data_IF_355533247489
#
_entry.id   IF_355533247489
#
_cell.length_a   1.000
_cell.length_b   1.000
_cell.length_c   1.000
_cell.angle_alpha   90.00
_cell.angle_beta   90.00
_cell.angle_gamma   90.00
#
_symmetry.space_group_name_H-M   'P 1'
#
loop_
_entity.id
_entity.type
_entity.pdbx_description
1 polymer ?
#
# COMPACT_ATOMS: atom_id res chain seq x y z
N UNK A 1 -5.67 -15.20 -25.13
CA UNK A 1 -6.60 -15.55 -23.78
C UNK A 1 -7.12 -15.00 -23.65
N UNK A 2 -8.12 -14.26 -23.94
CA UNK A 2 -8.85 -13.15 -23.31
C UNK A 2 -9.63 -13.09 -22.08
N UNK A 3 -9.42 -12.58 -20.98
CA UNK A 3 -9.60 -12.19 -19.65
C UNK A 3 -11.03 -12.32 -19.01
N UNK A 4 -11.48 -13.62 -18.70
CA UNK A 4 -12.91 -14.03 -18.13
C UNK A 4 -13.44 -12.83 -17.29
N UNK A 5 -14.33 -12.10 -17.98
CA UNK A 5 -14.77 -11.23 -16.56
C UNK A 5 -15.43 -12.19 -16.03
N UNK A 6 -15.09 -11.59 -14.54
CA UNK A 6 -16.32 -12.43 -13.26
C UNK A 6 -17.39 -11.70 -13.50
N UNK A 7 -18.95 -11.93 -13.62
CA UNK A 7 -20.01 -11.32 -14.14
C UNK A 7 -20.58 -11.11 -12.43
N UNK A 8 -20.07 -12.13 -11.20
CA UNK A 8 -20.93 -11.71 -9.93
C UNK A 8 -20.18 -12.33 -9.00
N UNK A 9 -20.10 -12.24 -7.75
CA UNK A 9 -19.32 -12.35 -6.25
C UNK A 9 -19.48 -13.73 -6.32
N UNK A 10 -21.32 -13.87 -6.39
CA UNK A 10 -21.56 -15.67 -6.60
C UNK A 10 -20.30 -16.75 -7.31
N UNK A 11 -20.34 -16.08 -8.60
CA UNK A 11 -19.33 -16.84 -9.49
C UNK A 11 -17.44 -16.99 -8.88
N UNK A 12 -17.57 -15.95 -7.90
CA UNK A 12 -15.84 -16.34 -7.50
C UNK A 12 -16.26 -16.81 -6.29
N UNK A 13 -16.93 -17.22 -5.54
CA UNK A 13 -17.56 -17.73 -4.54
C UNK A 13 -17.48 -19.50 -4.87
N UNK A 14 -18.09 -19.70 -6.11
CA UNK A 14 -18.13 -20.99 -6.69
C UNK A 14 -16.50 -21.40 -7.39
N UNK A 15 -16.19 -20.77 -7.51
CA UNK A 15 -14.79 -20.96 -8.25
C UNK A 15 -13.81 -21.32 -7.23
N UNK A 16 -13.53 -20.78 -5.75
CA UNK A 16 -12.69 -20.91 -4.69
C UNK A 16 -13.36 -22.18 -3.91
N UNK A 17 -14.67 -22.14 -3.85
CA UNK A 17 -15.02 -23.66 -3.27
C UNK A 17 -14.79 -24.71 -4.04
N UNK A 18 -14.70 -24.69 -5.74
CA UNK A 18 -14.27 -26.10 -6.33
C UNK A 18 -13.07 -26.15 -5.95
N UNK A 19 -11.85 -24.73 -6.43
CA UNK A 19 -10.74 -25.12 -5.87
C UNK A 19 -10.27 -26.00 -4.66
N UNK A 20 -11.06 -25.61 -3.45
CA UNK A 20 -10.99 -26.08 -2.11
C UNK A 20 -11.44 -27.30 -1.81
N UNK A 21 -12.28 -27.80 -2.55
CA UNK A 21 -12.62 -29.26 -2.54
C UNK A 21 -11.82 -29.98 -3.25
N UNK A 22 -11.15 -29.63 -4.70
CA UNK A 22 -9.82 -30.13 -5.39
C UNK A 22 -8.48 -30.34 -4.56
N UNK A 23 -8.89 -29.76 -3.26
CA UNK A 23 -7.37 -29.48 -2.02
C UNK A 23 -6.44 -28.80 -2.37
N UNK A 24 -7.06 -27.61 -3.36
CA UNK A 24 -6.06 -26.57 -3.83
C UNK A 24 -6.37 -25.53 -2.63
N UNK A 25 -4.86 -24.63 -2.42
CA UNK A 25 -5.26 -23.85 -1.52
C UNK A 25 -5.24 -22.47 -2.78
N UNK A 26 -6.34 -21.19 -2.07
CA UNK A 26 -7.03 -20.39 -2.95
C UNK A 26 -6.31 -19.11 -2.57
N UNK A 27 -5.58 -18.06 -3.23
CA UNK A 27 -4.92 -16.96 -2.22
C UNK A 27 -5.98 -15.87 -3.19
N UNK A 28 -6.99 -15.05 -2.33
CA UNK A 28 -7.67 -13.94 -3.19
C UNK A 28 -6.74 -12.62 -2.56
N UNK A 29 -6.12 -12.37 -3.32
CA UNK A 29 -5.29 -10.67 -3.38
C UNK A 29 -6.08 -9.38 -2.12
N UNK A 30 -5.39 -9.37 -1.46
CA UNK A 30 -5.70 -8.56 -0.51
C UNK A 30 -7.12 -8.84 0.52
N UNK A 31 -7.65 -10.08 0.29
CA UNK A 31 -8.60 -10.67 0.83
C UNK A 31 -8.01 -11.42 2.16
N UNK A 32 -6.89 -12.51 1.59
CA UNK A 32 -6.36 -13.72 2.37
C UNK A 32 -6.40 -15.40 1.26
N UNK A 33 -6.46 -16.05 2.41
CA UNK A 33 -5.47 -17.62 1.52
C UNK A 33 -6.74 -18.29 2.35
N UNK A 34 -7.74 -18.80 1.47
CA UNK A 34 -8.53 -19.98 1.70
C UNK A 34 -7.57 -21.57 1.65
N UNK A 35 -7.59 -22.20 2.74
CA UNK A 35 -6.82 -23.53 2.80
C UNK A 35 -8.28 -24.68 2.85
N UNK A 36 -8.05 -25.75 2.18
CA UNK A 36 -8.48 -26.97 3.05
C UNK A 36 -8.16 -27.32 4.25
N UNK A 37 -8.98 -27.67 5.37
CA UNK A 37 -9.00 -28.10 7.17
C UNK A 37 -9.67 -29.46 6.63
N UNK A 38 -7.84 -30.24 7.65
CA UNK A 38 -7.87 -32.06 7.56
C UNK A 38 -9.56 -32.58 7.81
N UNK A 39 -10.40 -31.86 8.40
CA UNK A 39 -11.88 -31.82 9.30
C UNK A 39 -12.79 -31.43 8.09
N UNK A 40 -12.82 -31.55 6.75
CA UNK A 40 -13.43 -31.34 5.53
C UNK A 40 -13.64 -29.91 5.05
N UNK A 41 -13.40 -29.41 6.24
CA UNK A 41 -14.13 -27.48 6.25
C UNK A 41 -13.25 -26.76 5.93
N UNK A 42 -13.08 -25.53 5.63
CA UNK A 42 -12.34 -24.61 5.06
C UNK A 42 -11.78 -23.51 6.21
N UNK A 43 -10.32 -23.45 5.98
CA UNK A 43 -9.70 -22.53 6.98
C UNK A 43 -9.59 -21.31 6.25
N UNK A 44 -10.09 -19.77 6.60
CA UNK A 44 -9.66 -18.63 6.25
C UNK A 44 -8.51 -17.92 7.18
N UNK A 45 -7.61 -17.72 6.56
CA UNK A 45 -6.06 -16.87 7.07
C UNK A 45 -6.73 -15.62 6.14
N UNK A 46 -7.26 -14.17 6.45
CA UNK A 46 -7.28 -13.00 6.52
C UNK A 46 -5.91 -12.47 5.96
N UNK A 47 -5.52 -11.72 5.12
CA UNK A 47 -4.31 -10.98 4.49
C UNK A 47 -4.47 -9.80 5.50
N UNK A 48 -4.09 -9.56 6.37
CA UNK A 48 -3.97 -8.73 7.90
C UNK A 48 -2.86 -7.70 7.55
N UNK A 49 -1.76 -8.07 6.65
CA UNK A 49 -0.86 -7.43 6.78
C UNK A 49 -1.27 -6.05 5.64
N UNK A 50 -1.12 -4.75 6.01
CA UNK A 50 -1.50 -3.24 5.56
C UNK A 50 -0.30 -3.28 4.33
N UNK A 51 -0.68 -2.64 3.21
CA UNK A 51 -0.31 -2.54 1.74
C UNK A 51 0.30 -1.10 1.96
N UNK A 52 1.46 -0.48 1.93
CA UNK A 52 2.06 0.53 1.39
C UNK A 52 2.47 0.90 0.27
N UNK A 53 2.38 1.66 -0.30
CA UNK A 53 3.62 2.40 -1.84
C UNK A 53 3.69 3.32 -1.38
N UNK A 54 5.41 3.30 -1.72
CA UNK A 54 6.71 4.20 -1.61
C UNK A 54 6.55 5.12 -2.40
N UNK A 55 6.31 6.35 -2.83
CA UNK A 55 7.01 7.26 -3.77
C UNK A 55 8.28 8.26 -3.44
N UNK A 56 8.90 8.08 -4.31
CA UNK A 56 10.17 8.87 -4.33
C UNK A 56 11.01 8.99 -5.79
N UNK A 57 11.92 10.33 -5.31
CA UNK A 57 12.82 10.55 -6.54
C UNK A 57 13.84 9.81 -6.70
N UNK A 58 14.34 9.38 -7.90
CA UNK A 58 15.83 8.28 -7.96
C UNK A 58 16.63 8.63 -7.59
N UNK A 59 16.93 9.49 -6.96
CA UNK A 59 18.15 9.82 -6.15
C UNK A 59 17.83 9.73 -4.92
N UNK A 60 16.96 9.34 -4.01
CA UNK A 60 16.38 8.81 -3.00
C UNK A 60 16.37 7.33 -3.04
N UNK A 61 16.42 6.64 -4.08
CA UNK A 61 16.40 5.33 -3.97
C UNK A 61 16.95 4.40 -2.53
N UNK A 62 17.99 4.97 -1.82
CA UNK A 62 18.66 4.45 -0.85
C UNK A 62 18.02 4.57 0.35
N UNK A 63 17.46 5.62 0.61
CA UNK A 63 16.53 5.94 1.85
C UNK A 63 15.39 5.25 1.71
N UNK A 64 14.42 5.58 0.46
CA UNK A 64 13.28 4.47 0.42
C UNK A 64 13.27 3.19 0.63
N UNK A 65 14.51 2.47 -0.10
CA UNK A 65 14.60 1.14 0.03
C UNK A 65 15.12 0.52 1.95
N UNK A 66 15.58 2.53 2.69
CA UNK A 66 15.62 1.60 4.10
C UNK A 66 14.52 1.71 4.80
N UNK A 67 13.42 2.38 4.01
CA UNK A 67 11.97 2.52 4.76
C UNK A 67 11.31 1.33 4.30
N UNK A 68 11.72 0.60 3.15
CA UNK A 68 10.89 -0.53 2.40
C UNK A 68 10.77 -1.60 3.79
N UNK A 69 12.81 -1.71 3.64
CA UNK A 69 12.42 -2.90 4.60
C UNK A 69 12.39 -2.86 6.27
N UNK A 70 12.46 -1.20 6.79
CA UNK A 70 11.94 -1.16 8.09
C UNK A 70 9.95 -1.11 7.99
N UNK A 71 9.45 -1.01 7.29
CA UNK A 71 8.16 -1.22 6.74
C UNK A 71 8.34 -2.89 6.90
N UNK A 72 8.78 -3.44 6.28
CA UNK A 72 8.79 -4.94 5.34
C UNK A 72 8.61 -6.06 7.45
N UNK A 73 9.79 -5.39 8.01
CA UNK A 73 10.16 -6.40 9.23
C UNK A 73 9.13 -5.56 10.27
N UNK A 74 8.40 -4.87 9.82
CA UNK A 74 7.04 -4.38 11.04
C UNK A 74 5.74 -5.29 10.66
N UNK A 75 6.12 -5.65 9.44
CA UNK A 75 4.66 -6.54 9.52
C UNK A 75 3.72 -5.91 8.34
N UNK A 76 4.27 -4.77 7.49
CA UNK A 76 3.90 -4.52 6.70
C UNK A 76 4.06 -4.50 5.26
N UNK A 77 3.58 -5.02 4.02
CA UNK A 77 3.58 -5.38 2.43
C UNK A 77 3.85 -3.90 2.06
N UNK A 78 5.11 -3.15 2.07
CA UNK A 78 5.59 -2.02 1.25
C UNK A 78 5.84 -2.56 -0.52
N UNK A 79 5.21 -1.19 -1.03
CA UNK A 79 5.32 -1.47 -2.75
C UNK A 79 6.88 -0.46 -3.09
N UNK A 80 7.57 -0.83 -3.77
CA UNK A 80 8.50 0.08 -4.03
C UNK A 80 8.80 -0.32 -6.01
N UNK A 81 9.10 0.38 -6.69
CA UNK A 81 8.97 0.53 -8.23
C UNK A 81 9.88 -0.68 -8.69
N UNK A 82 11.53 -0.03 -8.41
CA UNK A 82 12.81 -0.79 -8.65
C UNK A 82 12.82 -1.83 -7.92
N UNK A 83 11.46 -2.61 -7.04
CA UNK A 83 11.53 -4.17 -6.52
C UNK A 83 10.89 -5.06 -7.16
N UNK A 84 9.50 -4.07 -7.52
CA UNK A 84 8.65 -4.86 -8.41
C UNK A 84 8.17 -4.81 -9.45
N UNK A 85 8.37 -4.06 -10.10
CA UNK A 85 8.48 -3.88 -11.70
C UNK A 85 9.34 -4.39 -12.39
N UNK A 86 8.42 -5.44 -13.36
CA UNK A 86 9.25 -6.94 -14.27
C UNK A 86 9.96 -6.07 -15.63
N UNK A 87 11.16 -6.27 -16.01
CA UNK A 87 10.92 -5.82 -17.58
C UNK A 87 10.04 -6.76 -18.50
N UNK A 88 9.48 -5.68 -19.62
CA UNK A 88 8.66 -5.68 -20.47
C UNK A 88 7.41 -5.35 -19.50
N UNK A 89 7.01 -5.11 -18.71
CA UNK A 89 6.15 -4.19 -18.01
C UNK A 89 5.46 -2.87 -18.22
N UNK A 90 4.04 -2.56 -18.62
CA UNK A 90 3.54 -1.51 -18.80
C UNK A 90 3.58 -0.92 -17.29
N UNK A 91 4.69 -0.06 -17.12
CA UNK A 91 5.25 0.24 -16.07
C UNK A 91 4.45 1.41 -15.20
N UNK A 92 3.73 2.29 -16.07
CA UNK A 92 2.99 3.35 -15.42
C UNK A 92 1.34 2.91 -15.40
N UNK A 93 0.84 2.11 -15.90
CA UNK A 93 -0.27 1.08 -15.51
C UNK A 93 -0.33 0.14 -14.31
N UNK A 94 0.94 -0.53 -14.28
CA UNK A 94 2.05 -0.89 -12.65
C UNK A 94 1.67 -0.32 -11.31
N UNK A 95 2.35 1.24 -11.79
CA UNK A 95 2.30 2.18 -10.41
C UNK A 95 0.94 2.12 -10.34
N UNK A 96 0.15 3.14 -11.22
CA UNK A 96 -1.32 3.27 -10.88
C UNK A 96 -1.95 2.12 -10.21
N UNK A 97 -1.46 1.14 -10.67
CA UNK A 97 -2.83 -0.40 -10.12
C UNK A 97 -2.00 -0.63 -8.83
N UNK A 98 -0.82 -0.24 -8.17
CA UNK A 98 -0.46 -0.73 -7.39
C UNK A 98 -0.67 0.45 -6.20
N UNK A 99 -0.70 1.63 -6.56
CA UNK A 99 -1.05 2.39 -5.39
C UNK A 99 -2.56 2.55 -5.14
N UNK A 100 -3.23 2.13 -6.23
CA UNK A 100 -5.25 1.71 -6.06
C UNK A 100 -5.19 1.09 -5.31
N UNK A 101 -5.02 -0.07 -5.23
CA UNK A 101 -4.77 -1.20 -4.31
C UNK A 101 -3.88 -1.38 -3.26
N UNK A 102 -3.03 -0.19 -2.95
CA UNK A 102 -2.66 0.34 -1.33
C UNK A 102 -3.21 0.27 -0.42
N UNK A 103 -3.23 0.38 0.71
CA UNK A 103 -4.01 0.90 2.22
C UNK A 103 -3.27 2.35 1.95
N UNK A 104 -2.27 2.62 1.63
CA UNK A 104 -1.31 3.93 2.67
C UNK A 104 -0.85 4.21 1.60
N UNK A 105 -0.22 5.26 0.85
CA UNK A 105 0.46 6.13 -0.03
C UNK A 105 1.32 7.17 0.89
N UNK A 106 3.00 6.77 0.95
CA UNK A 106 4.09 7.09 1.26
C UNK A 106 4.55 8.16 0.41
N UNK A 107 4.29 9.27 0.00
CA UNK A 107 5.47 10.31 -0.52
C UNK A 107 6.80 10.64 0.55
N UNK A 108 8.01 10.51 -0.48
CA UNK A 108 9.02 10.44 0.68
C UNK A 108 9.51 12.31 -0.36
N UNK A 109 9.41 13.18 0.91
CA UNK A 109 9.72 14.57 0.11
C UNK A 109 11.31 14.47 0.35
N UNK A 110 12.24 15.12 -0.53
CA UNK A 110 13.60 16.11 -0.27
C UNK A 110 13.71 17.31 -1.28
N UNK A 111 14.62 17.52 -0.79
CA UNK A 111 15.22 19.23 -1.87
C UNK A 111 15.64 18.76 -2.84
N UNK A 112 15.94 17.54 -3.14
CA UNK A 112 15.99 17.06 -4.42
C UNK A 112 14.75 16.73 -5.33
N UNK A 113 13.83 15.98 -4.79
CA UNK A 113 12.40 16.02 -5.10
C UNK A 113 11.22 16.43 -5.16
N UNK A 114 11.86 17.55 -4.42
CA UNK A 114 11.23 19.29 -5.04
C UNK A 114 11.13 20.15 -5.76
N UNK A 115 12.27 19.78 -6.61
CA UNK A 115 12.81 20.47 -7.31
C UNK A 115 12.82 20.05 -8.95
N UNK A 116 12.30 18.60 -8.74
CA UNK A 116 11.99 17.69 -10.28
C UNK A 116 10.91 18.05 -10.75
N UNK A 117 10.51 17.75 -11.80
CA UNK A 117 8.83 17.31 -12.54
C UNK A 117 9.47 15.86 -13.40
N UNK A 118 8.57 14.58 -13.07
CA UNK A 118 8.53 13.41 -13.54
C UNK A 118 7.68 12.79 -12.81
N UNK A 119 8.11 11.55 -12.73
CA UNK A 119 7.65 10.06 -11.86
C UNK A 119 6.89 10.85 -10.67
N UNK A 120 7.42 11.00 -9.80
CA UNK A 120 7.22 11.48 -8.61
C UNK A 120 6.12 12.40 -8.35
N UNK A 121 5.74 13.28 -8.51
CA UNK A 121 4.75 14.42 -8.95
C UNK A 121 3.49 13.66 -9.65
N UNK A 122 3.58 12.80 -10.73
CA UNK A 122 2.49 12.27 -11.33
C UNK A 122 1.98 10.61 -10.67
N UNK A 123 2.68 10.27 -9.79
CA UNK A 123 2.54 8.95 -8.70
C UNK A 123 1.40 10.07 -7.55
N UNK A 124 2.06 11.58 -7.16
CA UNK A 124 1.74 12.18 -6.05
C UNK A 124 -0.16 12.56 -6.23
N UNK A 125 0.28 13.27 -7.53
CA UNK A 125 -1.54 13.38 -8.02
C UNK A 125 -2.32 12.59 -8.07
N UNK A 126 -2.00 11.30 -8.66
CA UNK A 126 -3.20 10.03 -8.70
C UNK A 126 -3.38 9.56 -7.26
N UNK A 127 -2.41 9.18 -6.45
CA UNK A 127 -2.96 9.59 -5.10
C UNK A 127 -3.53 10.33 -4.20
N UNK A 128 -3.39 11.47 -4.80
CA UNK A 128 -4.06 12.18 -4.25
C UNK A 128 -5.74 12.82 -4.85
N UNK A 129 -5.67 12.11 -5.60
CA UNK A 129 -7.30 11.96 -6.72
C UNK A 129 -7.47 10.28 -5.96
N UNK A 130 -6.93 9.53 -5.37
CA UNK A 130 -7.27 7.99 -4.71
C UNK A 130 -8.39 9.11 -3.39
N UNK A 131 -7.27 9.87 -2.57
CA UNK A 131 -7.34 9.91 -1.66
C UNK A 131 -8.75 10.94 -1.29
N UNK A 132 -9.16 11.71 -2.62
CA UNK A 132 -10.35 12.17 -2.52
C UNK A 132 -11.83 11.37 -2.44
N UNK A 133 -11.82 10.15 -2.48
CA UNK A 133 -12.55 9.17 -2.85
C UNK A 133 -12.57 8.35 -1.69
N UNK A 134 -11.84 8.43 -0.59
CA UNK A 134 -11.57 7.83 1.03
C UNK A 134 -12.52 8.66 2.51
N UNK A 135 -12.98 8.38 2.34
CA UNK A 135 -13.72 8.59 4.16
C UNK A 135 -12.45 9.30 4.15
N UNK A 136 -13.35 11.04 5.01
CA UNK A 136 -12.45 12.22 5.85
C UNK A 136 -11.74 11.27 6.97
N UNK A 137 -11.77 10.66 7.24
CA UNK A 137 -11.72 9.87 8.93
C UNK A 137 -10.24 9.40 8.87
N UNK A 138 -10.07 8.39 7.41
CA UNK A 138 -9.15 7.25 7.42
C UNK A 138 -7.73 8.70 6.60
N UNK A 139 -6.75 7.35 6.65
CA UNK A 139 -5.84 8.16 6.60
C UNK A 139 -5.42 7.08 5.68
N UNK A 140 -5.14 7.84 4.28
CA UNK A 140 -4.66 6.84 3.01
C UNK A 140 -3.05 7.45 2.83
N UNK A 141 -2.31 8.69 3.15
CA UNK A 141 -1.44 9.48 2.70
C UNK A 141 -0.80 9.89 3.73
N UNK A 142 0.27 9.30 3.95
CA UNK A 142 1.23 9.53 4.87
C UNK A 142 2.84 10.05 4.64
N UNK A 143 2.67 11.81 4.68
CA UNK A 143 4.21 12.04 3.67
C UNK A 143 5.47 12.04 4.73
N UNK A 144 5.85 11.78 4.34
CA UNK A 144 7.46 11.70 5.03
C UNK A 144 8.41 12.75 4.28
N UNK A 145 9.54 13.63 5.03
CA UNK A 145 10.26 14.01 4.63
C UNK A 145 11.77 13.85 4.95
N UNK A 146 12.66 13.05 4.09
CA UNK A 146 13.82 12.86 4.34
C UNK A 146 15.09 13.76 4.64
N UNK A 147 14.72 15.40 4.22
CA UNK A 147 15.59 16.21 4.74
C UNK A 147 14.53 17.28 5.26
N UNK A 148 15.61 17.97 5.36
CA UNK A 148 14.68 19.86 5.76
C UNK A 148 14.50 20.64 4.35
N UNK A 149 13.66 19.72 3.63
CA UNK A 149 12.93 20.36 2.67
C UNK A 149 11.69 20.87 2.74
N UNK A 150 10.75 21.53 2.02
CA UNK A 150 9.83 22.15 1.70
C UNK A 150 8.56 21.35 1.34
N UNK A 151 7.47 20.86 1.75
CA UNK A 151 6.55 20.18 1.30
C UNK A 151 5.74 21.08 0.58
N UNK A 152 5.38 20.44 -0.24
CA UNK A 152 3.62 21.86 -1.50
C UNK A 152 2.93 21.72 -0.52
N UNK A 153 2.36 22.90 -0.71
CA UNK A 153 1.20 23.76 -0.20
C UNK A 153 -0.04 22.66 -0.32
N UNK A 154 -0.34 21.66 -1.07
CA UNK A 154 -1.21 20.92 -1.66
C UNK A 154 -1.18 20.01 -0.45
N UNK A 155 -0.33 19.20 -0.40
CA UNK A 155 -0.07 18.15 0.76
C UNK A 155 0.35 18.83 2.01
N UNK A 156 0.69 19.85 2.56
CA UNK A 156 0.83 20.15 4.34
C UNK A 156 -0.09 20.79 4.43
N UNK A 157 -1.34 21.82 3.48
CA UNK A 157 -2.15 21.87 4.46
C UNK A 157 -3.48 20.62 4.71
N UNK A 158 -3.72 19.53 3.87
CA UNK A 158 -4.36 18.49 4.26
C UNK A 158 -3.68 17.07 5.32
N UNK A 159 -2.28 17.54 4.58
CA UNK A 159 -1.80 16.02 5.54
C UNK A 159 -0.79 16.34 6.68
N UNK A 160 -0.70 16.22 7.83
CA UNK A 160 0.57 16.30 8.75
C UNK A 160 1.55 15.19 8.22
N UNK A 161 2.99 15.90 8.30
CA UNK A 161 4.27 15.01 7.46
C UNK A 161 4.85 14.43 8.87
N UNK A 162 5.51 13.62 8.49
CA UNK A 162 6.56 12.59 9.29
C UNK A 162 7.99 13.07 8.60
N UNK A 163 9.17 13.72 10.04
CA UNK A 163 10.26 13.84 9.82
C UNK A 163 11.51 12.37 10.08
N UNK A 164 11.66 12.19 8.97
CA UNK A 164 13.22 10.82 9.07
C UNK A 164 14.31 10.83 9.73
N UNK A 165 14.20 12.65 9.40
CA UNK A 165 15.49 13.48 10.32
C UNK A 165 15.52 14.17 11.51
N UNK A 166 16.28 14.11 12.08
CA UNK A 166 17.81 14.17 12.69
C UNK A 166 17.37 12.28 12.89
N UNK A 167 16.78 12.14 13.40
CA UNK A 167 16.85 10.50 13.73
C UNK A 167 15.83 9.88 13.12
N UNK A 168 16.40 8.98 12.20
CA UNK A 168 15.66 8.11 10.89
C UNK A 168 14.92 7.29 11.71
N UNK A 169 15.42 6.27 12.78
CA UNK A 169 14.32 5.36 13.60
C UNK A 169 13.47 5.79 14.38
N UNK A 170 13.12 7.16 14.68
CA UNK A 170 12.10 7.43 15.30
C UNK A 170 10.80 7.94 14.47
N UNK A 171 11.69 8.50 13.09
CA UNK A 171 10.68 9.01 12.11
C UNK A 171 9.54 7.75 11.75
N UNK A 172 10.56 6.44 11.34
CA UNK A 172 10.44 5.60 11.02
C UNK A 172 8.89 5.00 11.74
N UNK A 173 9.53 4.61 13.02
CA UNK A 173 8.28 4.14 14.47
C UNK A 173 7.25 5.30 14.41
N UNK A 174 7.34 6.37 14.13
CA UNK A 174 6.22 7.04 13.90
C UNK A 174 5.28 6.80 12.40
N UNK A 175 5.58 6.94 11.57
CA UNK A 175 4.86 5.89 10.21
C UNK A 175 4.68 4.86 10.68
N UNK A 176 5.44 3.79 11.20
CA UNK A 176 4.92 2.82 11.34
C UNK A 176 3.59 2.36 12.51
N UNK A 177 3.54 3.36 13.61
CA UNK A 177 2.20 3.43 14.41
C UNK A 177 1.26 4.34 13.56
N UNK A 178 1.07 5.42 12.78
CA UNK A 178 0.74 5.55 12.02
C UNK A 178 -0.29 4.84 11.09
N UNK A 179 0.64 3.45 10.54
CA UNK A 179 -0.10 2.70 10.10
C UNK A 179 -1.09 1.49 10.78
N UNK A 180 -0.36 1.16 11.86
CA UNK A 180 -1.12 0.34 12.80
C UNK A 180 -2.31 0.91 13.64
N UNK A 181 -1.87 2.32 13.81
CA UNK A 181 -3.34 3.01 14.36
C UNK A 181 -4.32 2.40 13.33
N UNK A 182 -4.24 3.52 12.37
CA UNK A 182 -5.18 3.23 11.21
C UNK A 182 -6.06 2.34 10.94
N UNK A 183 -5.17 0.76 10.91
CA UNK A 183 -5.17 -0.56 10.78
C UNK A 183 -6.55 -1.36 11.77
N UNK A 184 -6.06 -0.83 12.92
CA UNK A 184 -6.96 -1.13 14.15
C UNK A 184 -8.35 -0.30 14.27
N UNK A 185 -8.52 1.01 14.05
CA UNK A 185 -9.27 1.79 13.34
C UNK A 185 -10.50 0.95 12.61
N UNK A 186 -9.86 0.88 11.55
CA UNK A 186 -10.75 0.40 10.86
C UNK A 186 -11.46 -1.33 10.67
N UNK A 187 -10.90 -2.05 11.27
CA UNK A 187 -11.26 -3.09 12.06
C UNK A 187 -12.25 -3.10 13.26
N UNK A 188 -12.17 -2.14 13.81
CA UNK A 188 -13.04 -1.98 15.18
C UNK A 188 -14.36 -1.33 14.19
N UNK A 189 -14.68 -0.70 12.97
CA UNK A 189 -15.70 -0.56 12.42
C UNK A 189 -16.35 -1.74 11.83
N UNK A 190 -15.47 -2.44 11.28
CA UNK A 190 -16.01 -3.87 10.30
C UNK A 190 -16.83 -4.47 11.84
N UNK A 191 -16.18 -4.89 12.74
CA UNK A 191 -16.25 -5.83 13.55
C UNK A 191 -18.09 -4.69 14.53
N UNK A 192 -17.67 -3.54 14.47
CA UNK A 192 -19.10 -2.80 15.09
C UNK A 192 -20.40 -3.11 14.01
N UNK A 193 -20.06 -3.39 12.53
CA UNK A 193 -21.16 -3.21 11.69
C UNK A 193 -22.35 -4.44 11.69
#
# INVERSE_FOLDING_TARGET
MTPRKFRSAEAVAQIVRQSLEEGKLVEIEGLGVFRPSPAGDFEFEADCAPRAFIAYADEEFARADALYSALAEAGIRPWLDKRHLLAGQNWPKAIERAISISDFFIPCFSRRAAAKRGQFQSELRYALDCAARIPLDEIFIIPVRLDACQVPREVCQRFHYVDLFPSWDKGVKRVIRAIWTQVRARRRLLLAS
#
